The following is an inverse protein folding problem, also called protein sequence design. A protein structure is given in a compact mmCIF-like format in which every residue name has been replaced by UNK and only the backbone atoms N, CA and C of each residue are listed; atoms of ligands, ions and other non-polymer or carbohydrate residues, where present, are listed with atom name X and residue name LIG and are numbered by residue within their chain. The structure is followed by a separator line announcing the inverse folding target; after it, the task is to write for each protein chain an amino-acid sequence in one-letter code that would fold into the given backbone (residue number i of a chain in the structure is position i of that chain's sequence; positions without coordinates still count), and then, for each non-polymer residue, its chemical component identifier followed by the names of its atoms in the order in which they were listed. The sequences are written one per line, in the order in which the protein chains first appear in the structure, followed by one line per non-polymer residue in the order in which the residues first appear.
data_IF_557276328571
#
_entry.id   IF_557276328571
#
_cell.length_a   1.000
_cell.length_b   1.000
_cell.length_c   1.000
_cell.angle_alpha   90.00
_cell.angle_beta   90.00
_cell.angle_gamma   90.00
#
_symmetry.space_group_name_H-M   'P 1'
#
loop_
_entity.id
_entity.type
_entity.pdbx_description
1 polymer ?
#
# COMPACT_ATOMS: atom_id res chain seq x y z
N UNK A 1 22.77 -42.81 17.46
CA UNK A 1 21.65 -41.47 17.67
C UNK A 1 21.94 -40.72 16.34
N UNK A 2 22.61 -40.23 15.72
CA UNK A 2 22.97 -39.23 14.56
C UNK A 2 22.59 -40.00 13.34
N UNK A 3 22.28 -41.27 13.01
CA UNK A 3 21.74 -41.79 11.98
C UNK A 3 20.15 -41.59 11.52
N UNK A 4 20.00 -41.55 12.75
CA UNK A 4 17.79 -41.46 13.24
C UNK A 4 17.55 -39.96 13.39
N UNK A 5 18.53 -39.32 13.84
CA UNK A 5 18.09 -37.66 13.56
C UNK A 5 18.07 -37.47 12.27
N UNK A 6 19.27 -37.77 11.37
CA UNK A 6 19.31 -37.59 9.99
C UNK A 6 17.99 -38.24 9.14
N UNK A 7 17.55 -39.59 9.83
CA UNK A 7 16.78 -39.97 8.69
C UNK A 7 15.18 -39.54 8.88
N UNK A 8 15.47 -38.67 10.32
CA UNK A 8 13.79 -38.08 10.51
C UNK A 8 13.90 -36.70 10.06
N UNK A 9 14.86 -35.74 10.00
CA UNK A 9 15.30 -34.91 9.12
C UNK A 9 15.17 -34.76 8.06
N UNK A 10 15.16 -35.68 7.39
CA UNK A 10 14.99 -35.98 5.57
C UNK A 10 13.52 -36.53 5.41
N UNK A 11 12.93 -37.16 6.14
CA UNK A 11 11.03 -37.40 5.99
C UNK A 11 10.55 -35.97 6.78
N UNK A 12 11.18 -35.41 7.60
CA UNK A 12 10.39 -34.01 7.79
C UNK A 12 10.41 -32.66 7.17
N UNK A 13 11.07 -33.12 6.35
CA UNK A 13 11.78 -32.27 4.67
C UNK A 13 11.89 -32.73 3.72
N UNK A 14 11.01 -33.19 3.28
CA UNK A 14 11.34 -33.84 1.72
C UNK A 14 11.57 -33.15 0.36
N UNK A 15 12.58 -33.46 -0.68
CA UNK A 15 12.78 -32.17 -1.70
C UNK A 15 11.51 -31.89 -2.28
N UNK A 16 10.46 -32.80 -2.40
CA UNK A 16 9.26 -32.39 -2.46
C UNK A 16 8.39 -30.71 -1.75
N UNK A 17 8.81 -31.17 -0.56
CA UNK A 17 8.05 -30.15 0.68
C UNK A 17 8.78 -29.19 0.28
N UNK A 18 10.92 -28.91 0.33
CA UNK A 18 11.18 -27.93 -0.14
C UNK A 18 11.15 -27.32 -1.50
N UNK A 19 10.63 -27.99 -2.41
CA UNK A 19 10.03 -27.15 -3.62
C UNK A 19 9.13 -26.55 -3.48
N UNK A 20 7.91 -27.28 -3.11
CA UNK A 20 6.24 -26.40 -2.84
C UNK A 20 6.49 -25.26 -1.24
N UNK A 21 7.53 -25.32 -0.93
CA UNK A 21 7.45 -24.33 0.09
C UNK A 21 8.41 -23.44 -0.91
N UNK A 22 9.79 -23.41 -1.38
CA UNK A 22 10.06 -22.92 -2.29
C UNK A 22 9.21 -21.96 -3.10
N UNK A 23 8.74 -22.67 -3.69
CA UNK A 23 7.66 -22.27 -4.59
C UNK A 23 6.38 -21.33 -4.00
N UNK A 24 5.93 -21.38 -2.93
CA UNK A 24 4.97 -21.08 -2.11
C UNK A 24 5.85 -19.33 -1.60
N UNK A 25 7.34 -19.55 -0.87
CA UNK A 25 8.11 -18.01 -0.82
C UNK A 25 8.28 -17.59 -2.02
N UNK A 26 8.49 -18.22 -3.27
CA UNK A 26 8.67 -17.63 -4.73
C UNK A 26 7.30 -17.00 -5.34
N UNK A 27 6.13 -17.52 -4.86
CA UNK A 27 5.05 -16.83 -5.34
C UNK A 27 4.67 -15.56 -5.23
N UNK A 28 4.48 -14.94 -4.19
CA UNK A 28 4.56 -13.39 -4.09
C UNK A 28 5.58 -12.95 -4.58
N UNK A 29 6.59 -13.42 -4.82
CA UNK A 29 7.58 -12.76 -5.81
C UNK A 29 7.15 -13.04 -7.64
N UNK A 30 6.34 -14.05 -8.18
CA UNK A 30 6.33 -14.37 -9.09
C UNK A 30 5.23 -12.90 -9.83
N UNK A 31 4.28 -12.11 -9.03
CA UNK A 31 3.04 -11.57 -9.70
C UNK A 31 3.57 -9.98 -8.92
N UNK A 32 4.37 -10.00 -8.23
CA UNK A 32 5.01 -8.29 -8.00
C UNK A 32 5.02 -7.42 -8.52
N UNK A 33 5.40 -7.77 -9.89
CA UNK A 33 5.46 -7.10 -11.18
C UNK A 33 4.15 -6.32 -11.30
N UNK A 34 3.03 -7.52 -11.48
CA UNK A 34 1.85 -6.62 -11.71
C UNK A 34 0.77 -5.84 -10.48
N UNK A 35 1.81 -5.71 -8.98
CA UNK A 35 1.40 -5.38 -8.24
C UNK A 35 1.93 -3.96 -8.00
N UNK A 36 3.42 -3.83 -8.49
CA UNK A 36 4.51 -2.49 -8.47
C UNK A 36 4.42 -1.52 -9.30
N UNK A 37 3.94 -2.25 -10.97
CA UNK A 37 4.16 -1.72 -12.33
C UNK A 37 3.32 -0.32 -11.67
N UNK A 38 1.70 -0.55 -11.97
CA UNK A 38 0.88 0.46 -11.14
C UNK A 38 1.17 1.46 -10.85
N UNK A 39 2.56 1.45 -9.87
CA UNK A 39 3.02 2.71 -9.02
C UNK A 39 4.12 4.17 -9.66
N UNK A 40 4.85 3.26 -10.39
CA UNK A 40 5.37 4.47 -11.47
C UNK A 40 4.37 4.71 -12.58
N UNK A 41 3.47 4.08 -12.95
CA UNK A 41 2.65 4.84 -14.29
C UNK A 41 1.64 5.78 -13.56
N UNK A 42 0.96 5.44 -12.12
CA UNK A 42 0.79 6.72 -11.55
C UNK A 42 1.08 8.05 -11.14
N UNK A 43 2.32 8.11 -11.05
CA UNK A 43 3.55 8.76 -10.37
C UNK A 43 3.92 9.92 -11.68
N UNK A 44 3.99 9.21 -13.25
CA UNK A 44 4.00 9.79 -14.55
C UNK A 44 2.74 10.30 -14.53
N UNK A 45 2.03 9.79 -14.86
CA UNK A 45 0.03 10.32 -15.44
C UNK A 45 0.12 11.64 -14.16
N UNK A 46 0.31 11.41 -12.98
CA UNK A 46 0.16 12.60 -11.64
C UNK A 46 1.13 13.69 -12.54
N UNK A 47 2.17 13.16 -12.75
CA UNK A 47 3.44 14.46 -13.36
C UNK A 47 3.01 14.91 -14.79
N UNK A 48 2.63 14.09 -15.44
CA UNK A 48 1.43 14.92 -16.55
C UNK A 48 0.48 15.53 -16.50
N UNK A 49 -0.32 15.27 -15.44
CA UNK A 49 -1.25 16.50 -15.32
C UNK A 49 -1.18 17.27 -14.09
N UNK A 50 -0.11 17.75 -13.56
CA UNK A 50 0.84 18.95 -13.06
C UNK A 50 1.44 19.75 -14.06
N UNK A 51 1.42 19.05 -14.80
CA UNK A 51 2.60 19.78 -15.73
C UNK A 51 1.37 20.56 -17.06
N UNK A 52 0.26 20.10 -17.49
CA UNK A 52 -0.70 20.40 -17.65
C UNK A 52 -1.32 21.73 -17.48
N UNK A 53 -1.86 21.36 -15.93
CA UNK A 53 -2.49 22.73 -14.84
C UNK A 53 -1.33 23.57 -15.22
N UNK A 54 -0.13 23.29 -14.89
CA UNK A 54 1.22 24.75 -14.84
C UNK A 54 0.71 25.27 -15.67
N UNK A 55 -0.28 25.22 -17.02
CA UNK A 55 -0.49 26.36 -17.97
C UNK A 55 -1.61 27.01 -17.75
N UNK A 56 -2.56 26.52 -16.99
CA UNK A 56 -4.18 27.07 -16.89
C UNK A 56 -4.51 26.09 -15.43
N UNK A 57 -4.90 27.17 -14.56
CA UNK A 57 -5.57 26.75 -13.34
C UNK A 57 -7.09 27.28 -13.58
N UNK A 58 -7.59 26.21 -12.57
CA UNK A 58 -9.40 26.04 -12.76
C UNK A 58 -9.29 25.87 -11.69
N UNK A 59 -10.80 26.69 -11.49
CA UNK A 59 -12.11 25.98 -10.43
C UNK A 59 -12.55 24.70 -10.34
N UNK A 60 -12.66 24.06 -9.80
CA UNK A 60 -13.09 22.37 -9.63
C UNK A 60 -14.56 22.45 -8.63
N UNK A 61 -14.52 23.87 -7.74
CA UNK A 61 -15.53 24.03 -6.61
C UNK A 61 -17.14 24.58 -7.39
N UNK A 62 -17.38 24.38 -8.49
CA UNK A 62 -18.76 23.72 -9.14
C UNK A 62 -19.80 22.93 -8.67
N UNK A 63 -20.61 23.88 -7.70
CA UNK A 63 -22.17 22.90 -6.72
C UNK A 63 -20.97 22.26 -6.29
N UNK A 64 -20.72 22.78 -4.92
CA UNK A 64 -19.92 21.99 -4.10
C UNK A 64 -20.66 20.83 -3.13
N UNK A 65 -20.72 19.95 -2.48
CA UNK A 65 -21.29 19.09 -1.53
C UNK A 65 -21.91 20.24 -0.14
N UNK A 66 -23.31 19.80 0.24
CA UNK A 66 -23.69 20.83 0.90
C UNK A 66 -22.51 20.96 2.83
N UNK A 67 -21.81 19.85 2.85
CA UNK A 67 -20.93 20.19 3.79
C UNK A 67 -19.76 20.23 3.59
N UNK A 68 -19.42 20.23 2.19
CA UNK A 68 -18.28 20.78 1.92
C UNK A 68 -17.47 19.14 1.15
N UNK A 69 -16.41 19.71 1.02
CA UNK A 69 -15.43 18.30 1.04
C UNK A 69 -14.64 17.97 2.16
N UNK A 70 -14.36 16.76 1.82
CA UNK A 70 -14.04 16.41 3.37
C UNK A 70 -12.26 16.02 3.35
N UNK A 71 -11.76 15.80 2.16
CA UNK A 71 -10.34 15.24 1.47
C UNK A 71 -10.11 16.26 1.05
N UNK A 72 -10.70 17.15 0.47
CA UNK A 72 -10.01 17.98 -0.55
C UNK A 72 -9.59 19.62 -0.15
N UNK A 73 -8.70 20.68 0.23
CA UNK A 73 -8.40 21.57 0.62
C UNK A 73 -8.67 22.93 -0.05
N UNK A 74 -8.32 22.69 -1.42
CA UNK A 74 -8.13 24.30 -2.12
C UNK A 74 -8.94 23.27 -3.24
N UNK A 75 -10.31 23.51 -3.16
CA UNK A 75 -10.77 23.22 -4.62
C UNK A 75 -11.52 24.45 -5.60
N UNK A 76 -10.21 25.58 -5.31
CA UNK A 76 -10.67 26.39 -6.30
C UNK A 76 -9.91 26.57 -6.88
N UNK A 77 -8.62 25.35 -7.15
CA UNK A 77 -7.50 25.00 -7.90
C UNK A 77 -7.33 24.20 -8.30
N UNK A 78 -7.68 23.47 -9.51
CA UNK A 78 -7.42 22.01 -9.83
C UNK A 78 -5.65 21.55 -9.28
N UNK A 79 -5.03 22.64 -9.72
CA UNK A 79 -3.20 22.83 -9.36
C UNK A 79 -2.88 22.27 -8.02
N UNK A 80 -4.05 23.04 -7.04
CA UNK A 80 -3.44 22.86 -5.55
C UNK A 80 -4.27 21.86 -5.16
N UNK A 81 -5.40 20.75 -5.60
CA UNK A 81 -5.62 19.58 -5.40
C UNK A 81 -4.69 18.79 -5.88
N UNK A 82 -4.08 18.82 -7.30
CA UNK A 82 -3.14 18.10 -7.88
C UNK A 82 -2.06 18.09 -6.82
N UNK A 83 -1.59 18.78 -6.42
CA UNK A 83 -0.24 19.51 -5.49
C UNK A 83 -0.85 18.28 -4.27
N UNK A 84 -1.71 18.16 -3.70
CA UNK A 84 -2.53 17.98 -2.52
C UNK A 84 -1.84 16.23 -2.23
N UNK A 85 -2.73 15.98 -3.40
CA UNK A 85 -2.54 14.62 -4.63
C UNK A 85 -1.16 14.10 -4.28
N UNK A 86 -0.05 14.52 -4.66
CA UNK A 86 1.23 14.42 -5.11
C UNK A 86 2.24 14.66 -3.88
N UNK A 87 1.75 15.32 -2.61
CA UNK A 87 2.21 15.32 -1.19
C UNK A 87 1.98 14.51 -0.49
N UNK A 88 0.64 14.08 -0.69
CA UNK A 88 0.12 13.22 0.49
C UNK A 88 0.65 11.38 -0.27
N UNK A 89 0.79 11.66 -1.70
CA UNK A 89 1.47 10.47 -2.45
C UNK A 89 2.76 10.24 -1.77
N UNK A 90 3.06 11.43 -2.02
CA UNK A 90 5.19 11.21 -1.45
C UNK A 90 5.01 10.89 -0.19
N UNK A 91 4.52 11.28 1.18
CA UNK A 91 4.57 10.80 2.36
C UNK A 91 4.35 9.17 2.21
N UNK A 92 3.22 8.95 1.72
CA UNK A 92 2.50 7.50 1.67
C UNK A 92 3.66 6.69 1.07
N UNK A 93 4.03 6.85 0.00
CA UNK A 93 5.52 6.13 -0.96
C UNK A 93 6.98 6.18 0.06
N UNK A 94 6.85 7.03 0.98
CA UNK A 94 7.84 7.21 1.71
C UNK A 94 8.14 6.16 3.34
N UNK A 95 6.68 6.40 4.04
CA UNK A 95 6.42 5.46 4.86
C UNK A 95 6.41 4.46 4.46
N UNK A 96 5.92 3.55 3.64
CA UNK A 96 5.89 2.18 2.43
C UNK A 96 7.04 2.02 2.90
N UNK A 97 8.45 3.14 1.79
CA UNK A 97 9.90 2.51 1.97
C UNK A 97 9.96 2.12 3.19
N UNK A 98 10.00 2.71 4.38
CA UNK A 98 10.48 2.75 5.57
C UNK A 98 10.07 1.68 6.45
N UNK A 99 8.68 1.25 6.44
CA UNK A 99 7.86 -0.02 6.99
C UNK A 99 7.96 -0.66 6.83
N UNK A 100 8.12 -1.05 5.37
CA UNK A 100 8.30 -2.44 4.32
C UNK A 100 9.92 -2.69 4.69
N UNK A 101 10.68 -1.53 5.00
CA UNK A 101 12.12 -1.95 5.13
C UNK A 101 12.28 -2.83 6.92
N UNK A 102 11.54 -2.12 7.90
CA UNK A 102 11.34 -2.51 9.01
C UNK A 102 10.52 -4.07 8.91
N UNK A 103 10.14 -4.08 8.48
CA UNK A 103 9.15 -5.40 8.06
C UNK A 103 10.11 -6.49 7.22
N UNK A 104 11.00 -6.06 6.78
CA UNK A 104 12.24 -7.29 6.55
C UNK A 104 12.98 -7.26 7.25
N UNK A 105 13.29 -6.41 8.31
CA UNK A 105 13.92 -6.56 9.42
C UNK A 105 13.78 -7.27 10.37
N UNK A 106 12.75 -7.12 11.00
CA UNK A 106 12.49 -7.41 12.09
C UNK A 106 12.09 -9.32 11.46
N UNK A 107 11.61 -9.27 9.90
CA UNK A 107 11.31 -11.19 9.68
C UNK A 107 12.75 -11.58 9.72
N UNK A 108 13.75 -11.01 9.33
CA UNK A 108 14.91 -11.61 9.28
C UNK A 108 15.67 -12.58 10.35
N UNK A 109 15.00 -11.90 11.61
CA UNK A 109 15.20 -12.59 12.95
C UNK A 109 14.17 -13.79 13.32
N UNK A 110 13.22 -14.22 13.01
CA UNK A 110 11.85 -15.27 12.96
C UNK A 110 12.76 -16.97 12.72
N UNK A 111 13.80 -16.84 11.29
CA UNK A 111 14.80 -18.23 11.20
C UNK A 111 14.91 -18.34 12.07
N UNK A 112 15.87 -17.76 12.82
CA UNK A 112 16.91 -18.03 14.34
C UNK A 112 15.75 -18.38 15.79
N UNK A 113 14.82 -17.50 15.86
CA UNK A 113 13.86 -17.92 16.85
C UNK A 113 12.92 -19.58 16.34
N UNK A 114 12.91 -19.80 15.31
CA UNK A 114 12.44 -20.88 14.83
C UNK A 114 13.30 -21.97 14.80
N UNK A 115 14.55 -22.05 14.77
CA UNK A 115 15.64 -22.73 14.83
C UNK A 115 16.10 -23.58 16.23
N UNK A 116 15.84 -22.43 17.14
CA UNK A 116 16.07 -21.99 18.70
C UNK A 116 14.90 -23.16 19.13
N UNK A 117 13.32 -22.40 19.04
CA UNK A 117 12.45 -23.47 18.95
C UNK A 117 12.46 -24.68 19.03
N UNK A 118 12.48 -25.36 17.26
CA UNK A 118 13.37 -26.61 16.99
C UNK A 118 13.87 -27.33 18.06
N UNK A 119 15.26 -26.67 18.25
CA UNK A 119 16.28 -27.30 19.13
C UNK A 119 15.87 -27.45 20.50
N UNK A 120 15.19 -26.74 21.10
CA UNK A 120 14.87 -27.17 22.37
C UNK A 120 14.00 -27.98 22.86
N UNK A 121 12.97 -28.41 21.54
CA UNK A 121 12.43 -29.85 21.43
C UNK A 121 12.63 -30.74 21.33
N UNK A 122 14.00 -30.79 20.72
CA UNK A 122 14.75 -31.53 20.47
C UNK A 122 16.11 -32.48 21.60
N UNK A 123 16.11 -31.55 22.61
CA UNK A 123 16.59 -32.04 23.58
C UNK A 123 16.25 -32.62 24.46
N UNK A 124 14.81 -33.36 24.33
CA UNK A 124 14.29 -34.42 25.15
C UNK A 124 14.54 -34.01 26.95
N UNK A 125 14.46 -33.07 27.02
CA UNK A 125 14.22 -32.28 28.44
C UNK A 125 13.52 -31.54 28.88
N UNK A 126 11.81 -32.07 28.96
CA UNK A 126 10.96 -31.55 29.12
C UNK A 126 10.52 -30.34 30.11
N UNK A 127 11.75 -30.11 31.29
CA UNK A 127 11.49 -29.44 31.70
C UNK A 127 12.74 -28.06 31.26
N UNK A 128 13.37 -28.42 30.62
CA UNK A 128 14.32 -27.01 29.37
C UNK A 128 12.81 -26.46 28.17
N UNK A 129 11.29 -27.78 27.70
CA UNK A 129 10.72 -27.56 26.95
C UNK A 129 10.07 -26.36 27.75
N UNK A 130 9.60 -26.73 28.83
CA UNK A 130 8.37 -25.91 29.60
C UNK A 130 8.77 -24.68 29.56
N UNK A 131 10.16 -23.90 30.05
CA UNK A 131 11.06 -22.89 30.73
C UNK A 131 11.26 -22.03 29.58
N UNK A 132 11.21 -22.57 28.29
CA UNK A 132 12.63 -21.94 27.26
C UNK A 132 11.98 -21.62 25.76
N UNK A 133 10.51 -22.58 25.21
CA UNK A 133 9.96 -23.06 24.44
C UNK A 133 9.26 -21.84 23.89
N UNK A 134 7.73 -21.42 24.94
CA UNK A 134 7.62 -20.11 25.01
C UNK A 134 7.91 -18.92 24.79
N UNK A 135 9.40 -18.56 25.30
CA UNK A 135 9.94 -17.69 25.04
C UNK A 135 10.08 -17.39 23.40
N UNK A 136 10.62 -18.65 23.01
CA UNK A 136 10.89 -18.49 21.31
C UNK A 136 9.51 -17.83 20.70
N UNK A 137 8.55 -18.55 20.85
CA UNK A 137 7.37 -18.04 20.46
C UNK A 137 6.92 -16.93 20.46
N UNK A 138 7.17 -16.32 21.27
CA UNK A 138 6.06 -14.94 21.92
C UNK A 138 6.87 -13.58 21.21
N UNK A 139 8.70 -14.28 20.97
CA UNK A 139 9.10 -12.94 20.41
C UNK A 139 8.85 -12.94 18.65
N UNK A 140 8.71 -14.35 18.16
CA UNK A 140 7.67 -14.62 16.76
C UNK A 140 6.29 -13.74 16.55
N UNK A 141 5.77 -13.79 18.18
CA UNK A 141 4.45 -13.71 18.11
C UNK A 141 4.69 -11.70 18.04
N UNK A 142 5.54 -11.55 19.15
CA UNK A 142 5.73 -10.01 18.94
C UNK A 142 6.15 -9.28 17.55
N UNK A 143 7.16 -9.91 17.18
CA UNK A 143 7.92 -9.70 15.36
C UNK A 143 6.52 -9.34 14.48
N UNK A 144 5.82 -10.61 14.80
CA UNK A 144 4.33 -10.42 13.85
C UNK A 144 3.28 -9.30 13.82
N UNK A 145 3.17 -9.14 15.21
CA UNK A 145 2.41 -7.77 16.22
C UNK A 145 2.79 -6.44 15.06
N UNK A 146 4.32 -6.46 15.31
CA UNK A 146 4.79 -5.41 14.95
C UNK A 146 5.19 -4.82 13.44
N UNK A 147 5.17 -6.46 12.59
CA UNK A 147 4.75 -6.37 11.43
C UNK A 147 3.61 -5.89 10.93
N UNK A 148 2.91 -6.33 11.58
CA UNK A 148 1.22 -5.79 11.58
C UNK A 148 1.08 -4.74 11.42
N UNK A 149 1.16 -3.93 12.62
CA UNK A 149 1.48 -2.49 13.11
C UNK A 149 1.50 -1.65 11.70
N UNK A 150 3.32 -1.65 11.21
CA UNK A 150 3.79 -1.62 9.77
C UNK A 150 3.38 -1.27 8.89
N UNK A 151 2.14 -2.44 8.39
CA UNK A 151 1.95 -2.87 7.16
C UNK A 151 0.36 -2.31 7.49
N UNK A 152 -0.33 -2.03 8.34
CA UNK A 152 -1.34 -1.38 8.72
C UNK A 152 -1.41 0.30 8.81
N UNK A 153 -0.25 0.92 9.45
CA UNK A 153 -0.08 2.30 9.28
C UNK A 153 0.67 2.54 7.57
N UNK A 154 0.93 2.03 6.81
CA UNK A 154 1.03 2.01 5.50
C UNK A 154 0.07 1.88 4.34
N UNK A 155 -0.89 1.17 4.68
CA UNK A 155 -2.34 0.92 4.35
C UNK A 155 -3.11 2.19 4.65
N UNK A 156 -2.94 2.72 5.52
CA UNK A 156 -3.83 3.91 6.30
C UNK A 156 -3.28 4.78 5.35
N UNK A 157 -1.97 5.50 5.26
CA UNK A 157 -1.26 6.33 4.44
C UNK A 157 -2.03 6.38 2.49
N UNK A 158 -1.61 5.16 2.13
CA UNK A 158 -2.41 4.64 0.90
C UNK A 158 -3.94 5.21 0.65
N UNK A 159 -4.83 4.77 1.86
CA UNK A 159 -5.97 5.29 2.00
C UNK A 159 -6.23 6.32 1.86
N UNK A 160 -5.36 7.23 2.79
CA UNK A 160 -5.57 8.94 2.91
C UNK A 160 -5.43 9.27 1.20
N UNK A 161 -4.53 8.56 0.46
CA UNK A 161 -4.06 9.36 -0.81
C UNK A 161 -5.34 8.82 -1.59
N UNK A 162 -5.55 7.98 -1.45
CA UNK A 162 -7.17 7.06 -2.30
C UNK A 162 -8.41 8.12 -2.14
N UNK A 163 -8.40 8.65 -0.95
CA UNK A 163 -9.50 9.04 -0.36
C UNK A 163 -9.50 10.67 -1.19
N UNK A 164 -8.69 10.90 -0.97
CA UNK A 164 -8.52 12.49 -2.12
C UNK A 164 -8.42 12.61 -3.61
N UNK A 165 -7.90 11.55 -3.93
CA UNK A 165 -8.40 11.17 -5.38
C UNK A 165 -9.66 10.88 -6.02
N UNK A 166 -10.54 10.17 -5.20
CA UNK A 166 -11.85 10.17 -5.06
C UNK A 166 -12.74 11.33 -5.28
N UNK A 167 -12.51 11.98 -3.96
CA UNK A 167 -13.20 13.06 -4.01
C UNK A 167 -12.82 14.20 -5.12
N UNK A 168 -11.68 14.39 -5.43
CA UNK A 168 -10.97 15.31 -6.82
C UNK A 168 -11.93 14.67 -7.64
N UNK A 169 -11.57 13.32 -8.03
CA UNK A 169 -12.36 12.51 -9.01
C UNK A 169 -13.79 13.54 -9.29
N UNK A 170 -14.81 13.02 -8.04
CA UNK A 170 -16.16 13.32 -8.24
C UNK A 170 -16.28 15.23 -8.44
N UNK A 171 -15.79 15.93 -7.93
CA UNK A 171 -15.35 17.16 -8.07
C UNK A 171 -15.34 17.53 -9.64
N UNK A 172 -13.88 16.81 -10.11
CA UNK A 172 -13.99 16.97 -11.34
C UNK A 172 -15.16 16.79 -12.45
N UNK A 173 -16.12 15.60 -12.21
CA UNK A 173 -16.61 15.22 -12.96
C UNK A 173 -18.42 15.99 -12.96
N UNK A 174 -18.17 16.58 -11.62
CA UNK A 174 -19.53 17.65 -11.19
C UNK A 174 -19.25 18.96 -11.95
N UNK A 175 -17.49 19.17 -12.12
CA UNK A 175 -17.54 20.25 -12.31
C UNK A 175 -17.43 20.50 -14.06
N UNK A 176 -17.46 19.65 -14.53
CA UNK A 176 -17.72 18.97 -16.56
C UNK A 176 -19.27 19.25 -16.53
N UNK A 177 -19.97 18.83 -15.92
CA UNK A 177 -21.39 18.83 -16.08
C UNK A 177 -21.98 20.19 -16.56
N UNK A 178 -21.76 20.91 -15.13
CA UNK A 178 -21.64 22.74 -15.08
C UNK A 178 -21.36 23.28 -16.19
N UNK A 179 -20.18 23.26 -16.35
CA UNK A 179 -19.31 24.06 -17.37
C UNK A 179 -19.66 23.41 -19.07
N UNK A 180 -19.70 22.32 -19.54
CA UNK A 180 -21.01 22.33 -20.43
C UNK A 180 -22.48 22.46 -20.70
N UNK A 181 -23.00 22.37 -19.35
CA UNK A 181 -24.27 23.52 -19.46
C UNK A 181 -23.99 24.82 -19.87
N UNK A 182 -23.33 25.48 -18.80
CA UNK A 182 -22.98 26.83 -19.20
C UNK A 182 -22.36 27.16 -20.70
N UNK A 183 -21.56 26.30 -21.32
CA UNK A 183 -20.95 26.47 -22.68
C UNK A 183 -21.83 26.64 -23.73
N UNK A 184 -22.85 25.19 -23.55
CA UNK A 184 -23.95 25.00 -24.24
C UNK A 184 -25.41 26.04 -24.49
N UNK A 185 -25.52 26.33 -23.15
CA UNK A 185 -26.28 27.74 -22.71
C UNK A 185 -25.79 29.27 -23.39
N UNK A 186 -24.34 29.79 -23.53
CA UNK A 186 -23.38 30.18 -23.77
C UNK A 186 -24.15 30.29 -25.67
N UNK A 187 -23.26 29.08 -26.40
CA UNK A 187 -23.26 28.55 -27.58
C UNK A 187 -24.90 28.83 -28.17
N UNK A 188 -26.16 28.36 -27.73
CA UNK A 188 -27.67 29.00 -27.82
C UNK A 188 -27.58 30.69 -27.96
N UNK A 189 -26.95 31.48 -26.96
CA UNK A 189 -27.58 32.60 -26.94
C UNK A 189 -26.76 33.23 -28.18
N UNK A 190 -24.97 32.63 -28.38
CA UNK A 190 -24.49 33.69 -29.66
C UNK A 190 -25.22 32.74 -30.62
N UNK A 191 -25.93 32.07 -31.17
CA UNK A 191 -26.74 31.39 -32.13
C UNK A 191 -28.27 31.97 -32.28
N UNK A 192 -28.55 32.41 -31.23
CA UNK A 192 -29.51 33.53 -31.15
C UNK A 192 -29.58 35.30 -31.30
N UNK A 193 -28.37 35.44 -30.93
CA UNK A 193 -27.87 36.75 -31.52
C UNK A 193 -27.24 37.07 -32.58
N UNK A 194 -26.92 35.82 -33.95
CA UNK A 194 -26.45 36.02 -34.89
C UNK A 194 -27.58 36.79 -35.94
N UNK A 195 -27.73 37.84 -36.75
CA UNK A 195 -28.25 38.44 -37.62
C UNK A 195 -29.15 37.72 -38.59
#
# INVERSE_FOLDING_TARGET
MDSQVAKINQSLTTAEDMRNQTKLVMQPYANWEEYVTPAPLSIAILGELVFISSKTDFSINKNPPKDGYKYIRYPDSFRACLMQVCNSGWAAFNEAHKNMDQIRLHTMAVPDYMKAAVKILFQGNDEVVQAHLSDQLDNISAIADDCLKLASSTEKHFSDVINIIQELLEACVNAQYFYGEELDAIKKKMEEAKP
#
